data_IF_330409901746
#
_entry.id   IF_330409901746
#
_cell.length_a   1.000
_cell.length_b   1.000
_cell.length_c   1.000
_cell.angle_alpha   90.00
_cell.angle_beta   90.00
_cell.angle_gamma   90.00
#
_symmetry.space_group_name_H-M   'P 1'
#
loop_
_entity.id
_entity.type
_entity.pdbx_description
1 polymer ?
#
# COMPACT_ATOMS: atom_id res chain seq x y z
N UNK A 1 10.98 12.95 -9.85
CA UNK A 1 10.62 11.87 -8.82
C UNK A 1 10.43 12.78 -7.28
N UNK A 2 8.79 12.88 -7.73
CA UNK A 2 8.26 13.77 -6.25
C UNK A 2 6.99 12.19 -6.30
N UNK A 3 7.27 11.83 -5.22
CA UNK A 3 6.15 11.01 -3.99
C UNK A 3 4.97 12.16 -3.12
N UNK A 4 3.73 11.81 -3.47
CA UNK A 4 3.25 12.55 -2.78
C UNK A 4 2.25 11.58 -1.45
N UNK A 5 2.24 11.64 -0.33
CA UNK A 5 1.70 10.65 0.75
C UNK A 5 0.10 11.16 0.66
N UNK A 6 -0.69 10.22 0.05
CA UNK A 6 -2.05 10.54 0.08
C UNK A 6 -2.81 9.83 1.18
N UNK A 7 -2.40 8.96 1.48
CA UNK A 7 -2.87 7.93 3.15
C UNK A 7 -1.97 7.72 3.22
N UNK A 8 -2.00 7.35 5.18
CA UNK A 8 -1.41 6.54 6.08
C UNK A 8 -2.33 6.19 6.92
N UNK A 9 -1.85 4.61 7.58
CA UNK A 9 -2.80 3.88 8.44
C UNK A 9 -1.49 2.83 8.81
N UNK A 10 -1.60 2.89 10.56
CA UNK A 10 -0.44 2.29 11.49
C UNK A 10 -1.67 0.79 11.58
N UNK A 11 -1.53 0.32 10.93
CA UNK A 11 -2.02 -1.40 11.73
C UNK A 11 -0.83 -2.23 13.15
N UNK A 12 -1.50 -2.88 14.02
CA UNK A 12 -0.80 -3.51 14.63
C UNK A 12 0.40 -4.15 15.03
N UNK A 13 0.39 -4.97 13.34
CA UNK A 13 2.15 -5.30 13.19
C UNK A 13 2.77 -4.44 12.10
N UNK A 14 1.77 -3.51 10.71
CA UNK A 14 2.14 -3.14 10.19
C UNK A 14 1.77 -1.67 9.82
N UNK A 15 3.07 -0.62 9.09
CA UNK A 15 2.60 0.58 8.56
C UNK A 15 2.20 0.72 7.19
N UNK A 16 1.13 1.08 6.93
CA UNK A 16 0.52 1.01 5.33
C UNK A 16 0.39 2.52 5.06
N UNK A 17 0.79 3.04 3.84
CA UNK A 17 1.27 4.21 3.43
C UNK A 17 0.80 4.02 2.03
N UNK A 18 -0.01 4.60 1.47
CA UNK A 18 -0.39 5.01 0.01
C UNK A 18 0.24 6.36 -0.35
N UNK A 19 0.97 6.19 -1.15
CA UNK A 19 1.51 7.22 -1.88
C UNK A 19 1.12 7.60 -3.70
N UNK A 20 1.01 8.72 -4.11
CA UNK A 20 0.76 9.24 -5.65
C UNK A 20 2.18 9.14 -6.02
N UNK A 21 2.48 8.90 -6.94
CA UNK A 21 3.40 9.14 -8.41
C UNK A 21 3.49 10.28 -8.93
N UNK A 22 3.87 11.24 -8.93
CA UNK A 22 3.38 12.66 -9.55
C UNK A 22 3.71 12.48 -10.97
N UNK A 23 4.40 12.26 -11.50
CA UNK A 23 5.24 11.73 -12.63
C UNK A 23 4.28 10.91 -13.51
N UNK A 24 4.08 9.56 -12.81
CA UNK A 24 2.58 8.81 -13.63
C UNK A 24 1.08 8.59 -13.22
N UNK A 25 1.09 9.69 -12.39
CA UNK A 25 -0.28 10.47 -11.88
C UNK A 25 -0.93 7.97 -11.25
N UNK A 26 -0.12 7.33 -10.76
CA UNK A 26 -0.11 6.64 -10.42
C UNK A 26 0.06 6.10 -8.98
N UNK A 27 -1.22 5.38 -8.06
CA UNK A 27 -1.01 4.87 -7.02
C UNK A 27 -0.08 3.99 -6.15
N UNK A 28 0.69 3.81 -5.17
CA UNK A 28 1.32 2.56 -4.47
C UNK A 28 1.35 2.53 -3.62
N UNK A 29 1.01 1.40 -2.91
CA UNK A 29 1.50 0.75 -1.31
C UNK A 29 2.81 0.48 -0.87
N UNK A 30 3.14 1.28 0.65
CA UNK A 30 4.09 0.95 1.15
C UNK A 30 4.02 0.54 2.43
N UNK A 31 4.65 -0.78 2.99
CA UNK A 31 4.38 -1.38 3.93
C UNK A 31 5.84 -0.98 4.74
N UNK A 32 5.74 -0.55 5.97
CA UNK A 32 6.96 -0.25 6.65
C UNK A 32 7.85 1.03 5.75
N UNK A 33 7.14 1.65 5.15
CA UNK A 33 8.52 2.51 4.86
C UNK A 33 9.15 1.79 3.17
N UNK A 34 8.38 0.50 2.86
CA UNK A 34 8.87 -0.45 1.43
C UNK A 34 8.05 -0.24 0.74
N UNK A 35 8.12 -0.27 -0.65
CA UNK A 35 7.19 -0.17 -1.35
C UNK A 35 6.93 -1.79 -1.39
N UNK A 36 5.18 -2.05 -1.75
CA UNK A 36 4.62 -3.22 -1.77
C UNK A 36 5.19 -3.94 -3.07
N UNK A 37 5.64 -4.96 -3.20
CA UNK A 37 5.54 -5.62 -4.33
C UNK A 37 4.91 -6.96 -4.35
N UNK A 38 4.15 -7.55 -5.63
CA UNK A 38 3.32 -8.22 -5.92
C UNK A 38 4.60 -9.01 -7.17
N UNK A 39 4.58 -10.44 -7.00
CA UNK A 39 5.05 -11.19 -7.62
C UNK A 39 6.46 -10.71 -8.22
N UNK A 40 7.73 -9.83 -7.27
CA UNK A 40 8.41 -9.14 -7.80
C UNK A 40 8.50 -8.04 -8.05
N UNK A 41 7.09 -7.17 -8.58
CA UNK A 41 6.84 -5.91 -9.45
C UNK A 41 6.54 -4.73 -8.43
N UNK A 42 6.33 -3.53 -8.25
CA UNK A 42 5.91 -2.70 -7.77
C UNK A 42 4.32 -2.61 -8.54
N UNK A 43 3.34 -2.86 -6.71
CA UNK A 43 2.22 -2.89 -7.24
C UNK A 43 1.30 -1.22 -7.28
N UNK A 44 0.77 -0.91 -8.41
CA UNK A 44 0.79 0.27 -8.77
C UNK A 44 -0.52 0.33 -9.21
N UNK A 45 -1.62 1.14 -9.16
CA UNK A 45 -2.63 1.39 -10.14
C UNK A 45 -3.52 2.87 -9.63
N UNK A 46 -5.02 2.48 -9.33
CA UNK A 46 -5.46 3.45 -8.83
C UNK A 46 -5.91 3.45 -7.62
N UNK A 47 -6.02 4.72 -6.79
CA UNK A 47 -6.58 4.53 -5.73
C UNK A 47 -7.13 3.60 -4.85
N UNK A 48 -8.16 3.36 -5.69
CA UNK A 48 -9.31 2.56 -5.66
C UNK A 48 -8.37 0.56 -5.44
N UNK A 49 -8.00 0.94 -6.10
CA UNK A 49 -7.09 -0.88 -6.47
C UNK A 49 -5.92 -0.65 -5.28
N UNK A 50 -5.51 0.36 -5.12
CA UNK A 50 -4.66 0.00 -4.03
C UNK A 50 -5.06 0.32 -2.50
N UNK A 51 -6.06 0.43 -2.06
CA UNK A 51 -6.94 0.81 -1.21
C UNK A 51 -7.47 -0.46 -0.55
N UNK A 52 -8.08 -1.12 -1.92
CA UNK A 52 -8.36 -2.62 -1.78
C UNK A 52 -7.54 -3.77 -1.22
N UNK A 53 -6.42 -3.63 -2.24
CA UNK A 53 -5.04 -4.28 -1.82
C UNK A 53 -4.72 -3.96 -0.32
N UNK A 54 -4.94 -2.89 0.28
CA UNK A 54 -4.40 -2.35 1.25
C UNK A 54 -5.50 -3.77 2.73
N UNK A 55 -6.91 -2.78 2.47
CA UNK A 55 -7.97 -4.07 2.83
C UNK A 55 -7.79 -5.61 3.02
N UNK A 56 -7.40 -5.79 1.98
CA UNK A 56 -7.44 -7.66 1.62
C UNK A 56 -5.89 -7.82 2.45
N UNK A 57 -4.66 -7.35 2.53
CA UNK A 57 -3.66 -7.05 3.18
C UNK A 57 -3.63 -7.28 4.69
N UNK A 58 -5.13 -6.59 5.11
CA UNK A 58 -5.19 -6.25 6.71
C UNK A 58 -6.13 -7.62 6.81
N UNK A 59 -6.87 -7.77 6.48
CA UNK A 59 -7.74 -9.20 6.60
C UNK A 59 -7.07 -10.49 6.39
N UNK A 60 -6.16 -10.71 5.49
CA UNK A 60 -4.66 -11.82 5.44
C UNK A 60 -4.14 -11.90 6.86
N UNK A 61 -3.60 -10.30 8.12
CA UNK A 61 -2.87 -10.45 8.94
C UNK A 61 -3.77 -10.75 10.08
N UNK A 62 -4.97 -10.09 9.89
CA UNK A 62 -6.34 -10.39 10.99
C UNK A 62 -6.50 -11.69 10.48
N UNK A 63 -6.22 -12.82 9.93
CA UNK A 63 -6.79 -13.83 9.96
C UNK A 63 -5.36 -15.02 10.55
N UNK A 64 -4.07 -14.58 10.54
CA UNK A 64 -3.13 -14.87 10.94
C UNK A 64 -2.73 -14.84 12.96
N UNK A 65 -3.50 -14.15 13.55
CA UNK A 65 -4.15 -14.30 14.69
C UNK A 65 -4.72 -14.81 15.68
N UNK A 66 -4.81 -16.51 15.26
CA UNK A 66 -5.43 -17.37 15.88
C UNK A 66 -5.07 -18.70 15.67
#
# INVERSE_FOLDING_TARGET
>A
MGTLVVYSEDSAEHRYIICQDTESHSYFLTVDEQPYKEDGRLFEGSFDDVHDKLVDLKKAESLKTF
#
